data_IF_432738922411
#
_entry.id   IF_432738922411
#
_cell.length_a   1.000
_cell.length_b   1.000
_cell.length_c   1.000
_cell.angle_alpha   90.00
_cell.angle_beta   90.00
_cell.angle_gamma   90.00
#
_symmetry.space_group_name_H-M   'P 1'
#
loop_
_entity.id
_entity.type
_entity.pdbx_description
1 polymer ?
#
# COMPACT_ATOMS: atom_id res chain seq x y z
N UNK A 1 -37.33 -14.08 -74.37
CA UNK A 1 -37.19 -12.65 -74.28
C UNK A 1 -37.74 -12.74 -72.63
N UNK A 2 -36.45 -12.16 -72.16
CA UNK A 2 -36.33 -11.36 -70.98
C UNK A 2 -36.64 -12.09 -69.36
N UNK A 3 -35.94 -11.76 -68.37
CA UNK A 3 -34.52 -11.59 -67.95
C UNK A 3 -34.45 -11.74 -66.33
N UNK A 4 -33.28 -12.06 -66.27
CA UNK A 4 -32.75 -12.43 -65.17
C UNK A 4 -33.12 -11.30 -64.08
N UNK A 5 -33.30 -11.30 -62.52
CA UNK A 5 -32.79 -10.31 -61.79
C UNK A 5 -32.63 -11.00 -60.24
N UNK A 6 -30.95 -11.34 -60.00
CA UNK A 6 -30.78 -11.58 -58.78
C UNK A 6 -30.39 -10.16 -58.37
N UNK A 7 -31.12 -10.39 -56.88
CA UNK A 7 -30.79 -9.88 -55.70
C UNK A 7 -29.68 -10.23 -55.55
N UNK A 8 -28.98 -9.66 -55.05
CA UNK A 8 -28.11 -9.63 -53.91
C UNK A 8 -28.38 -9.26 -52.15
N UNK A 9 -28.58 -10.27 -51.60
CA UNK A 9 -28.74 -9.91 -50.05
C UNK A 9 -27.94 -8.58 -49.72
N UNK A 10 -27.69 -7.52 -49.65
CA UNK A 10 -27.04 -6.68 -48.68
C UNK A 10 -27.13 -6.69 -47.13
N UNK A 11 -26.61 -7.76 -46.64
CA UNK A 11 -26.16 -7.93 -45.02
C UNK A 11 -25.68 -6.47 -45.05
N UNK A 12 -25.93 -5.96 -45.09
CA UNK A 12 -25.22 -4.73 -43.74
C UNK A 12 -24.82 -5.07 -42.37
N UNK A 13 -23.99 -5.13 -42.18
CA UNK A 13 -23.27 -5.42 -40.89
C UNK A 13 -23.37 -4.11 -40.74
N UNK A 14 -24.41 -3.48 -39.74
CA UNK A 14 -24.35 -2.10 -39.02
C UNK A 14 -23.23 -2.22 -37.41
N UNK A 15 -21.78 -2.67 -38.10
CA UNK A 15 -20.81 -2.28 -37.16
C UNK A 15 -21.85 -1.61 -35.78
N UNK A 16 -21.83 -1.89 -34.90
CA UNK A 16 -21.82 -0.93 -33.92
C UNK A 16 -20.87 0.18 -33.24
N UNK A 17 -21.28 1.28 -33.23
CA UNK A 17 -20.38 2.23 -32.74
C UNK A 17 -19.67 1.51 -31.44
N UNK A 18 -18.32 0.87 -31.90
CA UNK A 18 -17.20 0.30 -30.92
C UNK A 18 -17.53 1.47 -29.86
N UNK A 19 -17.84 1.44 -28.86
CA UNK A 19 -18.66 2.69 -27.72
C UNK A 19 -16.91 3.22 -27.41
N UNK A 20 -17.11 4.30 -27.44
CA UNK A 20 -15.28 5.31 -26.86
C UNK A 20 -15.29 4.70 -25.82
N UNK A 21 -15.24 3.46 -24.89
CA UNK A 21 -14.88 3.02 -23.34
C UNK A 21 -14.43 1.48 -23.62
N UNK A 22 -13.91 1.48 -24.56
CA UNK A 22 -13.17 0.17 -25.00
C UNK A 22 -11.66 0.72 -25.03
N UNK A 23 -10.90 0.95 -23.80
CA UNK A 23 -9.61 0.89 -23.40
C UNK A 23 -9.09 -0.54 -23.98
N UNK A 24 -8.02 -0.50 -24.92
CA UNK A 24 -7.58 -1.54 -25.18
C UNK A 24 -6.37 -2.46 -24.60
N UNK A 25 -6.13 -3.36 -24.45
CA UNK A 25 -5.20 -4.27 -23.69
C UNK A 25 -3.76 -4.09 -24.02
N UNK A 26 -2.75 -4.19 -23.34
CA UNK A 26 -1.53 -3.01 -23.81
C UNK A 26 -0.93 -2.31 -22.85
N UNK A 27 0.46 -2.08 -23.11
CA UNK A 27 1.41 -0.86 -22.79
C UNK A 27 1.09 0.70 -23.08
N UNK A 28 0.80 0.99 -22.27
CA UNK A 28 0.42 2.62 -22.81
C UNK A 28 1.70 3.52 -22.35
N UNK A 29 2.50 4.15 -22.70
CA UNK A 29 3.57 5.10 -22.34
C UNK A 29 3.48 6.21 -22.40
N UNK A 30 3.83 7.13 -20.96
CA UNK A 30 3.67 8.37 -21.18
C UNK A 30 4.76 9.08 -21.96
N UNK A 31 4.63 10.49 -22.30
CA UNK A 31 5.90 11.01 -23.50
C UNK A 31 7.05 10.76 -23.58
N UNK A 32 7.35 11.11 -21.95
CA UNK A 32 8.95 11.11 -21.63
C UNK A 32 9.69 9.71 -21.48
N UNK A 33 8.73 8.66 -21.50
CA UNK A 33 8.82 7.29 -21.85
C UNK A 33 9.41 6.77 -20.34
N UNK A 34 8.81 7.53 -18.94
CA UNK A 34 9.08 7.35 -17.39
C UNK A 34 8.15 6.44 -17.03
N UNK A 35 7.40 6.40 -17.44
CA UNK A 35 5.89 5.93 -16.82
C UNK A 35 5.45 4.96 -17.90
N UNK A 36 4.56 4.03 -17.55
CA UNK A 36 3.97 2.91 -18.26
C UNK A 36 2.40 2.57 -17.18
N UNK A 37 1.58 2.04 -18.11
CA UNK A 37 0.65 1.58 -17.82
C UNK A 37 0.09 0.56 -18.60
N UNK A 38 -0.14 -0.70 -17.90
CA UNK A 38 -0.17 -1.92 -18.47
C UNK A 38 -1.59 -2.65 -18.41
N UNK A 39 -2.38 -2.61 -19.48
CA UNK A 39 -3.94 -3.40 -19.01
C UNK A 39 -3.91 -4.62 -19.80
N UNK A 40 -4.15 -5.68 -18.27
CA UNK A 40 -3.90 -7.20 -18.80
C UNK A 40 -5.60 -7.64 -19.34
N UNK A 41 -6.50 -7.25 -18.99
CA UNK A 41 -8.07 -6.61 -18.93
C UNK A 41 -8.50 -5.33 -19.53
N UNK A 42 -9.65 -4.55 -19.95
CA UNK A 42 -10.19 -3.86 -19.98
C UNK A 42 -10.37 -3.01 -19.15
N UNK A 43 -10.46 -3.54 -17.68
CA UNK A 43 -10.59 -2.72 -16.33
C UNK A 43 -9.37 -2.67 -15.55
N UNK A 44 -8.81 -3.88 -15.55
CA UNK A 44 -7.53 -4.29 -14.77
C UNK A 44 -5.74 -4.52 -15.20
N UNK A 45 -4.96 -3.77 -14.59
CA UNK A 45 -3.72 -3.54 -15.09
C UNK A 45 -2.84 -3.45 -13.90
N UNK A 46 -1.42 -2.56 -13.88
CA UNK A 46 -0.65 -1.95 -13.39
C UNK A 46 -0.08 -0.53 -14.14
N UNK A 47 0.18 0.08 -12.90
CA UNK A 47 1.35 1.17 -13.32
C UNK A 47 2.69 0.89 -12.78
N UNK A 48 3.51 0.75 -13.67
CA UNK A 48 5.19 0.81 -13.93
C UNK A 48 6.13 2.31 -13.39
N UNK A 49 6.72 2.90 -12.87
CA UNK A 49 6.89 4.51 -12.97
C UNK A 49 8.58 4.07 -12.94
N UNK A 50 9.08 3.01 -13.35
CA UNK A 50 10.63 2.92 -14.20
C UNK A 50 11.47 3.30 -13.42
N UNK A 51 11.11 3.48 -11.37
CA UNK A 51 12.17 3.54 -10.21
C UNK A 51 11.46 2.92 -9.45
N UNK A 52 10.21 2.73 -9.43
CA UNK A 52 9.49 1.76 -8.47
C UNK A 52 8.59 0.42 -8.97
N UNK A 53 7.97 -0.09 -8.32
CA UNK A 53 7.41 -1.38 -8.44
C UNK A 53 5.79 -0.97 -8.99
N UNK A 54 5.25 -2.04 -9.97
CA UNK A 54 4.03 -1.65 -10.82
C UNK A 54 2.83 -1.89 -10.12
N UNK A 55 2.53 -0.87 -9.24
CA UNK A 55 1.72 -0.52 -9.05
C UNK A 55 -0.05 -1.12 -9.35
N UNK A 56 -0.53 -2.07 -8.69
CA UNK A 56 -2.24 -2.68 -9.29
C UNK A 56 -2.89 -1.26 -9.38
N UNK A 57 -3.53 -1.62 -10.76
CA UNK A 57 -4.93 -0.69 -10.96
C UNK A 57 -6.01 -1.14 -11.11
N UNK A 58 -6.74 -0.40 -11.49
CA UNK A 58 -8.25 -0.51 -11.91
C UNK A 58 -8.93 0.64 -12.27
N UNK A 59 -9.50 0.59 -13.74
CA UNK A 59 -10.09 1.46 -14.36
C UNK A 59 -11.85 2.00 -13.97
N UNK A 60 -11.33 2.70 -13.00
CA UNK A 60 -13.29 3.05 -12.21
C UNK A 60 -14.36 3.76 -13.10
N UNK A 61 -15.33 3.04 -14.11
CA UNK A 61 -16.25 3.43 -15.27
C UNK A 61 -17.68 3.84 -14.19
N UNK A 62 -17.37 3.52 -13.06
CA UNK A 62 -18.88 4.22 -12.16
C UNK A 62 -19.00 5.87 -11.73
N UNK A 63 -17.76 6.46 -11.88
CA UNK A 63 -18.02 7.91 -11.58
C UNK A 63 -18.81 8.54 -13.03
N UNK A 64 -18.64 9.50 -12.56
CA UNK A 64 -19.19 10.62 -13.75
C UNK A 64 -17.70 10.89 -14.71
N UNK A 65 -16.89 11.10 -14.91
CA UNK A 65 -15.45 11.27 -15.35
C UNK A 65 -14.78 9.38 -15.31
N UNK A 66 -14.22 8.74 -15.84
CA UNK A 66 -13.72 7.77 -16.02
C UNK A 66 -12.24 8.01 -14.90
N UNK A 67 -11.83 6.80 -14.14
CA UNK A 67 -11.05 7.02 -12.81
C UNK A 67 -10.07 6.05 -12.86
N UNK A 68 -8.48 6.12 -12.84
CA UNK A 68 -7.57 4.80 -12.61
C UNK A 68 -7.45 5.14 -11.11
N UNK A 69 -7.68 3.56 -10.58
CA UNK A 69 -7.82 4.02 -9.29
C UNK A 69 -6.34 2.76 -8.90
N UNK A 70 -5.31 3.43 -8.21
CA UNK A 70 -4.38 2.64 -7.42
C UNK A 70 -4.66 1.65 -6.56
N UNK A 71 -4.43 0.70 -6.01
CA UNK A 71 -5.22 0.03 -5.37
C UNK A 71 -4.41 -0.63 -4.22
N UNK A 72 -3.28 -0.35 -4.02
CA UNK A 72 -2.41 -0.58 -3.08
C UNK A 72 -2.20 0.80 -2.24
N UNK A 73 -2.06 2.15 -2.68
CA UNK A 73 -2.69 3.23 -1.81
C UNK A 73 -3.93 3.79 -1.61
N UNK A 74 -4.74 3.38 -2.56
CA UNK A 74 -6.15 3.87 -2.56
C UNK A 74 -6.41 5.09 -3.18
N UNK A 75 -5.66 5.33 -4.26
CA UNK A 75 -5.52 6.62 -4.95
C UNK A 75 -6.34 6.47 -6.19
N UNK A 76 -7.15 7.48 -6.01
CA UNK A 76 -8.35 7.61 -7.59
C UNK A 76 -8.17 8.63 -8.15
N UNK A 77 -7.78 8.74 -9.88
CA UNK A 77 -7.29 10.13 -10.23
C UNK A 77 -8.14 10.14 -11.50
N UNK A 78 -8.55 11.61 -11.93
CA UNK A 78 -9.65 11.15 -13.39
C UNK A 78 -8.47 11.38 -14.39
N UNK A 79 -9.16 10.47 -15.37
CA UNK A 79 -8.98 10.28 -16.77
C UNK A 79 -9.23 10.56 -17.84
N UNK A 80 -9.02 10.27 -18.84
CA UNK A 80 -9.41 10.66 -20.52
C UNK A 80 -8.98 9.91 -21.39
N UNK A 81 -9.95 9.01 -22.15
CA UNK A 81 -9.60 7.80 -22.67
C UNK A 81 -10.04 8.52 -24.39
N UNK A 82 -9.22 8.31 -24.93
CA UNK A 82 -9.77 8.59 -26.13
C UNK A 82 -10.88 7.71 -27.08
N UNK A 83 -11.45 7.97 -27.95
CA UNK A 83 -12.60 6.97 -28.62
C UNK A 83 -12.21 6.15 -29.58
N UNK A 84 -10.89 5.77 -29.62
CA UNK A 84 -9.93 4.48 -30.63
C UNK A 84 -9.81 3.75 -29.53
N UNK A 85 -9.14 4.08 -27.96
CA UNK A 85 -8.36 3.68 -26.95
C UNK A 85 -7.19 3.41 -26.94
N UNK A 86 -6.65 4.12 -27.40
CA UNK A 86 -5.14 4.29 -27.50
C UNK A 86 -4.58 5.50 -27.06
N UNK A 87 -5.29 6.30 -26.43
CA UNK A 87 -4.62 7.57 -25.49
C UNK A 87 -5.48 7.52 -24.15
N UNK A 88 -4.39 8.24 -23.30
CA UNK A 88 -4.76 8.16 -21.98
C UNK A 88 -4.43 9.34 -22.00
N UNK A 89 -5.42 10.14 -20.95
CA UNK A 89 -5.03 11.79 -20.62
C UNK A 89 -5.04 11.61 -19.01
N UNK A 90 -4.39 11.96 -18.59
CA UNK A 90 -4.40 12.57 -16.75
C UNK A 90 -5.28 13.97 -16.15
N UNK A 91 -5.72 14.20 -15.51
CA UNK A 91 -5.92 15.51 -15.26
C UNK A 91 -4.41 16.43 -14.70
N UNK A 92 -3.53 15.64 -14.56
CA UNK A 92 -1.92 16.86 -14.47
C UNK A 92 -1.28 16.37 -16.01
N UNK A 93 -2.12 16.33 -17.07
CA UNK A 93 -1.68 16.47 -18.16
C UNK A 93 -0.47 15.23 -18.85
N UNK A 94 -0.14 14.18 -18.13
CA UNK A 94 0.32 13.27 -18.33
C UNK A 94 -0.22 12.00 -19.22
N UNK A 95 0.29 12.60 -20.42
CA UNK A 95 -0.49 12.02 -21.90
C UNK A 95 0.47 10.36 -21.88
N UNK A 96 -0.65 9.40 -21.96
CA UNK A 96 -0.19 7.75 -21.82
C UNK A 96 -0.38 7.30 -23.51
N UNK A 97 0.23 6.98 -24.50
CA UNK A 97 -0.11 6.59 -25.61
C UNK A 97 0.07 4.91 -26.02
N UNK A 98 -0.59 4.37 -26.59
CA UNK A 98 -0.48 2.90 -26.61
C UNK A 98 0.76 2.43 -27.61
N UNK A 99 1.64 1.72 -26.72
CA UNK A 99 3.03 1.41 -27.81
C UNK A 99 2.90 -0.01 -28.14
N UNK A 100 2.30 -0.76 -27.59
CA UNK A 100 2.12 -2.42 -27.50
C UNK A 100 1.06 -3.18 -27.26
N UNK A 101 0.24 -2.99 -28.24
CA UNK A 101 -1.11 -3.94 -28.37
C UNK A 101 -0.79 -5.00 -27.85
N UNK A 102 -2.21 -5.65 -26.83
CA UNK A 102 -2.36 -7.23 -26.75
C UNK A 102 -3.79 -7.56 -26.78
N UNK A 103 -4.11 -9.01 -27.05
CA UNK A 103 -5.23 -9.52 -26.35
C UNK A 103 -5.46 -9.49 -24.88
N UNK A 104 -6.63 -8.64 -24.93
CA UNK A 104 -7.15 -8.56 -23.58
C UNK A 104 -7.80 -10.13 -22.97
N UNK A 105 -7.48 -10.61 -21.89
CA UNK A 105 -7.64 -11.45 -20.73
C UNK A 105 -9.47 -11.13 -20.39
N UNK A 106 -10.03 -12.00 -19.90
CA UNK A 106 -11.79 -11.94 -19.84
C UNK A 106 -11.48 -11.16 -18.41
N UNK A 107 -12.34 -10.08 -18.25
CA UNK A 107 -12.39 -9.13 -17.25
C UNK A 107 -13.63 -9.98 -16.02
N UNK A 108 -13.05 -10.09 -14.91
CA UNK A 108 -13.99 -10.63 -14.11
C UNK A 108 -14.94 -9.70 -13.61
N UNK A 109 -16.16 -10.50 -13.65
CA UNK A 109 -17.29 -9.79 -13.26
C UNK A 109 -17.44 -9.38 -11.84
N UNK A 110 -17.98 -8.04 -11.86
CA UNK A 110 -17.74 -7.08 -10.68
C UNK A 110 -19.25 -7.38 -9.93
N UNK A 111 -19.27 -7.58 -8.53
CA UNK A 111 -20.28 -7.85 -7.68
C UNK A 111 -20.74 -6.44 -7.23
N UNK A 112 -22.28 -6.58 -7.24
CA UNK A 112 -22.96 -5.21 -7.17
C UNK A 112 -22.59 -4.89 -5.63
N UNK A 113 -22.30 -3.75 -5.38
CA UNK A 113 -22.16 -2.69 -3.52
C UNK A 113 -20.75 -3.42 -3.57
N UNK A 114 -19.68 -4.22 -4.25
CA UNK A 114 -18.32 -4.48 -4.01
C UNK A 114 -17.72 -3.20 -4.02
N UNK A 115 -15.98 -3.42 -3.81
CA UNK A 115 -15.18 -2.31 -3.71
C UNK A 115 -14.93 -1.90 -5.55
N UNK A 116 -14.71 -3.48 -6.09
CA UNK A 116 -14.66 -3.48 -7.66
C UNK A 116 -15.31 -2.53 -8.50
N UNK A 117 -16.97 -2.49 -7.91
CA UNK A 117 -17.76 -1.90 -8.74
C UNK A 117 -18.27 -0.73 -8.69
N UNK A 118 -17.08 -0.14 -7.64
CA UNK A 118 -17.46 1.20 -7.28
C UNK A 118 -16.17 1.79 -6.71
N UNK A 119 -15.39 1.58 -7.69
CA UNK A 119 -13.71 1.73 -6.79
C UNK A 119 -13.27 3.39 -6.50
N UNK A 120 -13.55 4.14 -7.24
CA UNK A 120 -13.42 5.68 -6.88
C UNK A 120 -14.14 6.05 -4.93
N UNK A 121 -15.56 5.03 -5.27
CA UNK A 121 -16.52 5.54 -3.66
C UNK A 121 -15.70 4.57 -2.59
N UNK A 122 -15.56 3.04 -3.37
CA UNK A 122 -14.96 2.53 -1.79
C UNK A 122 -13.46 3.16 -1.58
N UNK A 123 -12.96 3.46 -2.30
CA UNK A 123 -11.52 4.59 -2.05
C UNK A 123 -11.89 5.92 -1.06
N UNK A 124 -13.13 6.50 -1.17
CA UNK A 124 -13.66 7.63 -0.27
C UNK A 124 -14.05 6.88 0.98
N UNK A 125 -14.64 6.05 1.26
CA UNK A 125 -15.14 5.29 2.15
C UNK A 125 -14.21 3.93 3.11
N UNK A 126 -13.28 3.86 2.49
CA UNK A 126 -12.24 3.20 3.03
C UNK A 126 -11.86 3.64 4.43
N UNK A 127 -11.19 5.32 4.36
CA UNK A 127 -11.17 6.06 5.80
C UNK A 127 -11.72 5.33 6.50
N UNK A 128 -13.06 5.34 6.77
CA UNK A 128 -13.96 5.06 8.18
C UNK A 128 -15.03 4.01 7.59
N UNK A 129 -14.38 2.86 7.09
CA UNK A 129 -15.21 2.32 6.50
C UNK A 129 -15.32 1.04 7.90
N UNK A 130 -16.39 0.43 8.32
CA UNK A 130 -16.56 -0.87 8.98
C UNK A 130 -15.23 -1.80 8.68
N UNK A 131 -15.34 -3.11 9.99
CA UNK A 131 -13.73 -4.01 9.45
C UNK A 131 -14.73 -5.05 8.67
N UNK A 132 -16.29 -4.84 8.70
CA UNK A 132 -16.84 -5.72 7.15
C UNK A 132 -16.43 -5.29 6.45
N UNK A 133 -16.40 -3.74 5.54
CA UNK A 133 -16.15 -2.96 4.39
C UNK A 133 -14.50 -3.06 3.77
N UNK A 134 -13.92 -3.21 5.07
CA UNK A 134 -12.50 -3.58 4.76
C UNK A 134 -12.03 -4.50 4.79
N UNK A 135 -12.73 -5.68 5.35
CA UNK A 135 -12.33 -7.12 4.82
C UNK A 135 -12.83 -7.84 3.93
N UNK A 136 -13.94 -6.81 3.41
CA UNK A 136 -14.59 -7.22 1.75
C UNK A 136 -13.52 -6.73 0.27
N UNK A 137 -13.14 -5.62 0.52
CA UNK A 137 -12.12 -4.67 -0.35
C UNK A 137 -10.79 -5.87 0.18
N UNK A 138 -10.27 -5.58 0.99
CA UNK A 138 -9.08 -6.63 0.87
C UNK A 138 -9.37 -8.21 0.18
N UNK A 139 -10.42 -8.96 0.43
CA UNK A 139 -10.57 -10.05 0.10
C UNK A 139 -11.22 -10.10 -1.76
N UNK A 140 -11.30 -8.41 -1.95
CA UNK A 140 -11.62 -8.01 -3.48
C UNK A 140 -10.40 -7.98 -3.99
N UNK A 141 -9.27 -7.79 -3.61
CA UNK A 141 -7.47 -7.66 -3.60
C UNK A 141 -7.48 -6.05 -4.10
N UNK A 142 -8.18 -5.75 -3.04
CA UNK A 142 -7.81 -3.87 -2.64
C UNK A 142 -6.91 -3.81 -1.53
N UNK A 143 -5.40 -3.69 -2.08
CA UNK A 143 -4.39 -3.36 -0.76
C UNK A 143 -4.94 -2.45 0.28
N UNK A 144 -5.43 -1.26 -0.55
CA UNK A 144 -5.57 -0.13 0.33
C UNK A 144 -6.77 -0.26 1.55
N UNK A 145 -7.63 -1.54 1.14
CA UNK A 145 -8.38 -2.51 2.05
C UNK A 145 -7.54 -3.63 2.97
N UNK A 146 -6.84 -3.99 2.68
CA UNK A 146 -6.37 -4.58 3.64
C UNK A 146 -5.00 -3.70 4.32
N UNK A 147 -4.84 -2.95 4.03
CA UNK A 147 -4.06 -1.67 5.11
C UNK A 147 -5.01 -0.78 5.70
N UNK A 148 -6.29 -0.67 5.69
CA UNK A 148 -7.46 -0.31 6.39
C UNK A 148 -7.34 -1.23 7.50
N UNK A 149 -7.87 -2.32 7.25
CA UNK A 149 -8.43 -3.59 8.06
C UNK A 149 -7.23 -3.87 9.57
N UNK A 150 -5.88 -3.53 9.07
CA UNK A 150 -4.72 -3.52 9.86
C UNK A 150 -4.92 -2.49 10.57
N UNK A 151 -4.84 -1.13 10.28
CA UNK A 151 -4.73 0.24 10.93
C UNK A 151 -6.08 -0.02 11.75
N UNK A 152 -7.33 -0.51 12.05
CA UNK A 152 -8.56 -0.62 12.42
C UNK A 152 -7.88 -1.52 13.67
N UNK A 153 -7.47 -3.04 13.44
CA UNK A 153 -6.69 -3.44 14.75
C UNK A 153 -6.14 -2.89 15.61
N UNK A 154 -5.14 -2.40 14.59
CA UNK A 154 -3.90 -1.64 15.67
C UNK A 154 -4.61 -0.70 16.51
N UNK A 155 -5.85 0.38 15.74
CA UNK A 155 -6.46 1.11 16.68
C UNK A 155 -7.16 0.40 17.36
N UNK A 156 -7.95 -0.44 17.49
CA UNK A 156 -8.95 -1.46 18.40
C UNK A 156 -8.10 -2.40 19.77
N UNK A 157 -6.36 -2.30 19.00
CA UNK A 157 -5.97 -2.69 20.19
C UNK A 157 -5.10 -1.42 21.25
N UNK A 158 -5.60 -0.32 20.92
CA UNK A 158 -4.82 0.58 21.82
C UNK A 158 -6.13 1.35 22.68
N UNK A 159 -7.37 1.10 21.91
CA UNK A 159 -8.81 1.56 22.68
C UNK A 159 -9.62 0.48 23.23
N UNK A 160 -10.25 0.65 24.10
CA UNK A 160 -11.70 -0.47 24.64
C UNK A 160 -12.43 -0.21 23.17
N UNK A 161 -12.26 -1.28 22.53
CA UNK A 161 -13.39 -2.07 21.45
C UNK A 161 -14.50 -1.32 21.53
N UNK A 162 -14.89 -0.51 20.30
CA UNK A 162 -16.27 -0.20 20.18
C UNK A 162 -16.49 -1.25 18.60
N UNK A 163 -17.15 -2.54 19.02
CA UNK A 163 -17.70 -2.88 17.64
C UNK A 163 -18.50 -2.56 16.85
N UNK A 164 -18.48 -1.66 15.52
CA UNK A 164 -18.81 -1.20 15.04
C UNK A 164 -19.33 -2.13 13.66
N UNK A 165 -20.44 -2.85 14.19
CA UNK A 165 -21.50 -3.29 13.10
C UNK A 165 -21.77 -2.96 11.65
N UNK A 166 -20.96 -2.24 10.95
CA UNK A 166 -21.59 -1.44 9.65
C UNK A 166 -21.73 -2.38 8.45
N UNK A 167 -22.31 -1.68 7.82
CA UNK A 167 -22.51 -2.30 6.60
C UNK A 167 -21.39 -3.35 6.00
N UNK A 168 -21.42 -3.88 5.00
CA UNK A 168 -20.22 -4.62 4.16
C UNK A 168 -20.55 -4.04 2.87
N UNK A 169 -21.41 -3.23 2.54
CA UNK A 169 -21.40 -2.44 1.01
C UNK A 169 -20.86 -1.65 0.98
N UNK A 170 -19.79 -1.05 -0.34
CA UNK A 170 -19.75 0.13 -0.92
C UNK A 170 -21.03 0.58 -1.81
N UNK A 171 -21.51 1.54 -1.30
CA UNK A 171 -22.87 2.35 -1.81
C UNK A 171 -22.06 3.43 -2.51
N UNK A 172 -22.62 3.73 -3.89
CA UNK A 172 -22.49 5.00 -5.02
C UNK A 172 -23.97 6.05 -4.25
N UNK A 173 -23.44 7.01 -4.11
CA UNK A 173 -24.79 7.93 -3.73
C UNK A 173 -26.23 8.06 -4.75
N UNK A 174 -26.93 7.88 -4.65
CA UNK A 174 -28.43 8.09 -5.21
C UNK A 174 -28.06 9.03 -6.74
N UNK A 175 -27.36 10.15 -6.46
CA UNK A 175 -27.23 11.26 -7.77
C UNK A 175 -26.68 10.22 -8.64
N UNK A 176 -25.43 9.33 -8.29
CA UNK A 176 -24.22 8.54 -8.94
C UNK A 176 -24.74 7.12 -9.72
N UNK A 177 -26.02 6.77 -9.42
CA UNK A 177 -26.45 5.51 -10.22
C UNK A 177 -27.41 5.93 -11.11
N UNK A 178 -26.99 5.64 -12.60
CA UNK A 178 -27.31 5.97 -13.76
C UNK A 178 -29.12 5.90 -13.81
N UNK A 179 -29.35 4.49 -12.84
CA UNK A 179 -30.70 4.28 -13.40
C UNK A 179 -31.72 4.93 -12.14
N UNK A 180 -31.13 6.08 -11.30
CA UNK A 180 -31.92 6.49 -10.38
C UNK A 180 -32.30 7.79 -11.00
N UNK A 181 -33.62 8.20 -10.68
CA UNK A 181 -34.62 9.66 -10.88
C UNK A 181 -33.58 10.96 -10.82
N UNK A 182 -33.03 10.29 -9.59
CA UNK A 182 -31.80 11.98 -8.75
C UNK A 182 -30.52 12.01 -9.82
N UNK A 183 -30.44 11.07 -10.77
CA UNK A 183 -29.08 10.93 -11.85
C UNK A 183 -28.50 12.49 -12.37
N UNK A 184 -27.74 12.65 -11.77
CA UNK A 184 -26.83 14.20 -12.09
C UNK A 184 -25.87 14.13 -12.41
N UNK A 185 -24.56 13.70 -13.14
CA UNK A 185 -23.20 13.83 -13.44
C UNK A 185 -22.38 14.58 -13.07
N UNK A 186 -22.89 15.92 -13.27
CA UNK A 186 -21.97 16.71 -12.53
C UNK A 186 -21.95 17.09 -10.92
N UNK A 187 -22.95 16.74 -10.64
CA UNK A 187 -23.33 16.59 -8.97
C UNK A 187 -22.14 15.38 -8.49
N UNK A 188 -22.32 14.64 -9.16
CA UNK A 188 -21.82 13.29 -9.22
C UNK A 188 -19.64 13.21 -9.01
N UNK A 189 -19.70 14.20 -10.30
CA UNK A 189 -18.25 14.18 -10.19
C UNK A 189 -18.31 15.17 -8.93
N UNK A 190 -18.41 16.30 -8.47
CA UNK A 190 -18.30 17.14 -7.46
C UNK A 190 -18.02 16.87 -6.12
N UNK A 191 -19.35 16.24 -5.93
CA UNK A 191 -19.47 15.10 -4.51
C UNK A 191 -18.05 14.17 -4.45
N UNK A 192 -17.63 13.49 -5.81
CA UNK A 192 -16.61 12.51 -5.67
C UNK A 192 -15.26 12.96 -5.63
N UNK A 193 -14.67 14.09 -6.12
CA UNK A 193 -13.75 14.56 -5.89
C UNK A 193 -13.58 15.77 -4.28
N UNK A 194 -14.62 16.15 -4.08
CA UNK A 194 -14.34 17.12 -2.59
C UNK A 194 -14.17 15.98 -1.39
N UNK A 195 -14.88 14.56 -1.76
CA UNK A 195 -15.09 13.24 -0.73
C UNK A 195 -13.68 12.64 -1.02
N UNK A 196 -12.70 12.75 -2.30
CA UNK A 196 -11.66 11.99 -2.07
C UNK A 196 -10.48 12.93 -1.47
N UNK A 197 -10.83 14.32 -1.75
CA UNK A 197 -9.72 15.26 -1.04
C UNK A 197 -9.84 15.29 0.58
N UNK A 198 -11.58 14.93 0.97
CA UNK A 198 -11.59 14.55 2.35
C UNK A 198 -11.26 13.09 2.68
N UNK A 199 -11.19 12.29 1.97
CA UNK A 199 -11.05 10.76 2.31
C UNK A 199 -9.16 10.71 2.78
N UNK A 200 -8.27 12.11 1.26
CA UNK A 200 -7.02 12.02 1.67
C UNK A 200 -6.43 12.31 2.80
N UNK A 201 -6.82 13.92 3.44
CA UNK A 201 -6.86 14.36 4.58
C UNK A 201 -7.06 13.76 5.88
N UNK A 202 -8.21 13.06 6.00
CA UNK A 202 -8.08 11.78 7.32
C UNK A 202 -6.89 10.66 6.90
N UNK A 203 -6.69 10.38 5.97
CA UNK A 203 -5.49 9.64 6.43
C UNK A 203 -4.16 9.79 6.36
N UNK A 204 -4.13 11.01 5.92
CA UNK A 204 -2.56 12.54 6.35
C UNK A 204 -2.76 12.49 8.33
N UNK A 205 -4.03 12.83 8.26
CA UNK A 205 -4.57 13.02 9.84
C UNK A 205 -3.98 11.70 10.71
N UNK A 206 -4.60 10.87 10.14
CA UNK A 206 -4.41 9.37 11.02
C UNK A 206 -3.03 8.84 11.00
N UNK A 207 -2.28 9.28 9.91
CA UNK A 207 -0.93 8.72 9.89
C UNK A 207 -0.11 9.78 10.45
N UNK A 208 -0.29 11.03 10.60
CA UNK A 208 0.29 11.97 11.80
C UNK A 208 0.13 11.59 13.22
N UNK A 209 -1.05 11.34 13.22
CA UNK A 209 -1.43 11.28 14.60
C UNK A 209 -1.07 9.42 15.45
N UNK A 210 -1.14 8.64 14.72
CA UNK A 210 0.05 7.10 14.55
C UNK A 210 1.57 7.64 14.82
N UNK A 211 2.12 8.08 13.82
CA UNK A 211 3.60 8.67 14.25
C UNK A 211 3.81 9.41 15.62
N UNK A 212 2.77 10.36 15.78
CA UNK A 212 3.05 11.21 17.43
C UNK A 212 2.17 10.54 18.53
N UNK A 213 1.44 8.99 18.26
CA UNK A 213 1.09 8.64 19.46
C UNK A 213 2.43 7.64 19.92
N UNK A 214 2.25 7.00 21.19
CA UNK A 214 3.10 5.89 21.31
C UNK A 214 2.20 4.88 20.84
N UNK A 215 3.92 4.06 19.95
CA UNK A 215 3.33 2.71 19.94
C UNK A 215 2.88 2.23 20.92
N UNK A 216 1.54 1.55 20.87
CA UNK A 216 0.69 0.37 21.40
C UNK A 216 1.44 -0.85 21.59
N UNK A 217 0.80 -1.53 22.73
CA UNK A 217 1.05 -3.02 22.45
C UNK A 217 1.20 -3.73 21.25
N UNK A 218 2.02 -4.97 21.22
CA UNK A 218 1.81 -5.91 19.95
C UNK A 218 0.80 -6.41 19.73
N UNK A 219 0.57 -6.30 18.53
CA UNK A 219 -1.10 -6.99 17.78
C UNK A 219 -1.16 -8.72 18.91
N UNK A 220 -2.56 -9.07 19.02
CA UNK A 220 -2.50 -10.58 19.45
C UNK A 220 -2.07 -11.65 18.38
N UNK A 221 -1.20 -12.77 18.37
CA UNK A 221 -0.69 -13.61 17.83
C UNK A 221 -1.84 -13.84 17.30
N UNK A 222 -3.23 -14.39 17.15
CA UNK A 222 -4.01 -14.25 16.33
C UNK A 222 -4.41 -13.64 15.28
N UNK A 223 -4.19 -12.35 15.70
CA UNK A 223 -4.78 -11.06 14.70
C UNK A 223 -3.21 -11.41 13.58
N UNK A 224 -2.16 -11.01 14.07
CA UNK A 224 -0.85 -11.31 13.23
C UNK A 224 -1.06 -12.40 12.46
N UNK A 225 -1.53 -13.88 12.93
CA UNK A 225 -1.48 -14.54 11.87
C UNK A 225 -2.81 -14.39 10.66
N UNK A 226 -3.61 -13.93 11.22
CA UNK A 226 -4.97 -13.57 10.01
C UNK A 226 -4.20 -12.66 9.16
N UNK A 227 -3.57 -11.42 9.75
CA UNK A 227 -2.93 -10.73 8.70
C UNK A 227 -1.93 -11.61 7.69
N UNK A 228 -1.20 -12.02 8.31
CA UNK A 228 0.19 -12.68 7.55
C UNK A 228 -0.54 -13.71 6.68
N UNK A 229 -1.66 -14.71 6.81
CA UNK A 229 -2.29 -15.15 5.70
C UNK A 229 -2.93 -14.42 4.43
N UNK A 230 -3.88 -13.27 5.01
CA UNK A 230 -4.46 -12.12 3.56
C UNK A 230 -3.17 -11.99 3.32
N UNK A 231 -1.90 -11.19 3.29
CA UNK A 231 -0.81 -10.76 2.76
C UNK A 231 -0.27 -11.96 1.72
N UNK A 232 -0.32 -13.56 2.41
CA UNK A 232 0.64 -14.25 1.33
C UNK A 232 -0.95 -14.40 0.41
N UNK A 233 -2.33 -14.31 0.47
CA UNK A 233 -2.80 -14.96 -0.55
C UNK A 233 -2.92 -13.41 -1.57
N UNK A 234 -2.98 -12.19 -1.72
CA UNK A 234 -3.22 -10.80 -1.85
C UNK A 234 -1.96 -10.20 -2.62
N UNK A 235 -0.79 -10.55 -1.97
CA UNK A 235 0.33 -10.16 -2.21
C UNK A 235 0.58 -8.83 -2.83
N UNK A 236 -0.43 -7.82 -2.29
CA UNK A 236 -0.46 -6.61 -2.09
C UNK A 236 0.59 -5.68 -1.61
N UNK A 237 1.20 -5.01 -2.18
CA UNK A 237 2.48 -4.10 -1.84
C UNK A 237 3.01 -3.28 -0.70
N UNK A 238 2.51 -2.69 -0.56
CA UNK A 238 2.03 -2.02 0.67
C UNK A 238 1.64 -2.59 1.94
N UNK A 239 0.19 -3.11 1.95
CA UNK A 239 0.07 -4.33 3.06
C UNK A 239 1.46 -5.16 3.78
N UNK A 240 1.78 -5.88 2.82
CA UNK A 240 2.51 -6.86 2.94
C UNK A 240 3.84 -6.42 3.96
N UNK A 241 4.20 -5.34 3.53
CA UNK A 241 5.62 -4.67 4.07
C UNK A 241 4.64 -4.17 5.28
N UNK A 242 3.49 -3.61 5.70
CA UNK A 242 3.25 -3.02 7.18
C UNK A 242 3.03 -4.42 7.89
N UNK A 243 2.42 -5.59 7.49
CA UNK A 243 2.50 -6.86 8.14
C UNK A 243 3.63 -7.12 8.66
N UNK A 244 4.90 -7.47 7.83
CA UNK A 244 6.27 -7.94 7.68
C UNK A 244 6.74 -6.68 9.16
N UNK A 245 6.49 -5.50 8.85
CA UNK A 245 6.81 -4.51 10.31
C UNK A 245 6.31 -5.27 11.45
N UNK A 246 5.23 -5.31 11.85
CA UNK A 246 4.28 -5.91 13.13
C UNK A 246 4.64 -6.96 13.18
N UNK A 247 5.18 -8.01 12.19
CA UNK A 247 5.63 -9.83 12.77
C UNK A 247 7.15 -9.39 13.41
N UNK A 248 7.83 -8.23 13.03
CA UNK A 248 9.21 -7.66 13.43
C UNK A 248 8.98 -7.34 14.75
N UNK A 249 7.77 -6.60 14.79
CA UNK A 249 7.52 -6.02 16.59
C UNK A 249 7.15 -6.73 17.02
N UNK A 250 6.40 -7.77 16.62
CA UNK A 250 6.23 -9.13 17.30
C UNK A 250 6.78 -10.44 18.01
N UNK A 251 8.72 -9.82 17.05
CA UNK A 251 9.78 -10.61 17.58
C UNK A 251 9.72 -12.02 16.50
N UNK A 252 8.73 -12.37 15.45
CA UNK A 252 8.51 -13.10 14.30
C UNK A 252 9.47 -12.54 13.39
N UNK A 253 10.41 -12.91 13.31
CA UNK A 253 10.92 -12.56 12.01
C UNK A 253 10.97 -13.25 10.82
N UNK A 254 10.54 -14.78 11.26
CA UNK A 254 10.59 -15.70 10.11
C UNK A 254 9.70 -15.24 9.06
N UNK A 255 8.40 -14.88 9.91
CA UNK A 255 6.73 -14.41 9.08
C UNK A 255 7.41 -12.91 8.56
N UNK A 256 7.83 -12.23 9.00
CA UNK A 256 8.63 -10.81 8.49
C UNK A 256 8.87 -11.23 6.71
N UNK A 257 10.14 -12.43 7.07
CA UNK A 257 11.00 -12.22 5.94
C UNK A 257 10.26 -13.00 4.63
N UNK A 258 8.94 -13.61 5.42
CA UNK A 258 8.04 -14.74 3.97
C UNK A 258 7.00 -13.68 3.52
N UNK A 259 6.54 -12.20 4.66
CA UNK A 259 5.73 -11.30 3.61
C UNK A 259 6.73 -10.52 2.90
N UNK A 260 7.58 -9.87 3.11
CA UNK A 260 8.43 -9.45 2.29
C UNK A 260 9.09 -10.19 1.14
N UNK A 261 9.06 -11.63 1.45
CA UNK A 261 9.76 -12.76 0.36
C UNK A 261 8.40 -12.41 -0.94
N UNK A 262 7.21 -12.62 -0.71
CA UNK A 262 6.16 -12.60 -1.49
C UNK A 262 5.96 -12.05 -2.31
N UNK A 263 6.08 -10.36 -1.67
CA UNK A 263 6.23 -9.12 -2.54
C UNK A 263 7.60 -9.18 -3.53
N UNK A 264 8.77 -9.26 -2.87
CA UNK A 264 9.78 -9.35 -3.50
C UNK A 264 9.48 -10.57 -5.01
N UNK A 265 9.05 -11.59 -4.77
CA UNK A 265 8.59 -12.33 -6.21
C UNK A 265 7.60 -12.10 -6.70
N UNK A 266 6.96 -11.33 -6.59
CA UNK A 266 6.09 -10.59 -7.11
C UNK A 266 6.43 -9.40 -8.41
N UNK A 267 8.21 -9.21 -8.17
CA UNK A 267 8.59 -8.08 -9.08
C UNK A 267 8.86 -6.86 -7.91
N UNK A 268 8.64 -7.27 -6.90
CA UNK A 268 8.61 -5.85 -5.85
C UNK A 268 10.26 -5.64 -5.50
N UNK A 269 10.83 -4.73 -6.29
CA UNK A 269 12.59 -4.78 -6.08
C UNK A 269 12.95 -4.10 -4.58
N UNK A 270 11.98 -2.66 -3.89
CA UNK A 270 12.00 -2.11 -3.05
C UNK A 270 11.77 -3.36 -1.77
N UNK A 271 11.10 -4.48 -2.01
CA UNK A 271 10.59 -5.10 -0.90
C UNK A 271 11.81 -6.25 -0.87
N UNK A 272 12.29 -6.86 -2.35
CA UNK A 272 13.39 -7.76 -2.07
C UNK A 272 14.70 -6.92 -1.74
N UNK A 273 15.18 -5.66 -1.91
CA UNK A 273 16.16 -5.11 -0.89
C UNK A 273 16.04 -4.76 0.53
N UNK A 274 14.42 -5.33 0.48
CA UNK A 274 14.33 -5.12 2.20
C UNK A 274 14.81 -6.50 2.19
N UNK A 275 14.27 -7.28 2.01
CA UNK A 275 14.03 -9.29 2.51
C UNK A 275 15.40 -9.47 2.51
N UNK A 276 16.37 -8.91 1.27
CA UNK A 276 17.74 -9.70 1.13
C UNK A 276 19.03 -9.48 2.84
N UNK A 277 18.67 -8.59 3.54
CA UNK A 277 19.72 -7.99 4.66
C UNK A 277 18.87 -9.55 5.64
N UNK A 278 17.84 -9.05 5.67
CA UNK A 278 17.04 -10.28 6.83
C UNK A 278 17.22 -11.62 6.32
N UNK A 279 17.01 -12.28 5.12
CA UNK A 279 17.93 -13.29 4.65
C UNK A 279 19.41 -13.51 4.85
N UNK A 280 19.88 -12.92 4.66
CA UNK A 280 21.66 -13.12 4.40
C UNK A 280 22.27 -13.58 6.24
N UNK A 281 21.36 -12.93 7.67
CA UNK A 281 21.37 -12.94 8.78
C UNK A 281 20.83 -14.45 9.23
N UNK A 282 20.04 -15.31 7.99
CA UNK A 282 19.83 -16.58 8.74
C UNK A 282 19.72 -17.34 10.01
N UNK A 283 20.34 -17.98 10.32
CA UNK A 283 20.30 -18.56 11.79
C UNK A 283 20.74 -16.65 12.95
N UNK A 284 21.32 -16.02 12.76
CA UNK A 284 21.22 -14.75 13.06
C UNK A 284 20.27 -13.83 13.67
N UNK A 285 19.51 -14.29 12.56
CA UNK A 285 18.10 -13.36 12.85
C UNK A 285 17.10 -14.01 13.69
N UNK A 286 17.71 -13.83 14.94
CA UNK A 286 16.87 -14.01 16.26
C UNK A 286 16.49 -12.61 17.46
N UNK A 287 15.80 -12.23 17.04
CA UNK A 287 15.13 -11.04 17.95
C UNK A 287 15.11 -11.22 19.19
N UNK A 288 15.67 -10.14 19.82
CA UNK A 288 16.18 -10.50 21.13
C UNK A 288 15.54 -8.81 22.13
N UNK A 289 14.24 -8.85 23.42
CA UNK A 289 13.66 -7.81 23.82
C UNK A 289 15.12 -7.40 24.74
N UNK A 290 15.57 -5.51 24.34
CA UNK A 290 16.49 -5.49 24.99
C UNK A 290 16.04 -5.11 26.60
N UNK A 291 17.00 -5.20 27.78
CA UNK A 291 16.51 -4.81 28.94
C UNK A 291 17.54 -3.24 29.31
N UNK A 292 18.00 -3.15 28.71
CA UNK A 292 18.77 -2.01 28.46
C UNK A 292 19.28 -1.04 27.42
N UNK A 293 18.90 0.33 27.83
CA UNK A 293 19.80 1.09 26.32
C UNK A 293 21.27 0.46 25.93
N UNK A 294 21.85 -0.34 24.80
CA UNK A 294 22.82 -0.43 24.71
C UNK A 294 23.93 1.01 24.42
N UNK A 295 25.32 0.32 24.77
CA UNK A 295 26.29 1.06 24.88
C UNK A 295 27.72 0.98 24.00
N UNK A 296 27.86 2.13 23.61
CA UNK A 296 29.08 2.17 22.55
C UNK A 296 28.38 2.63 21.27
N UNK A 297 29.31 2.39 20.30
CA UNK A 297 29.11 2.59 18.61
C UNK A 297 28.66 1.24 17.86
N UNK A 298 27.72 1.48 16.89
CA UNK A 298 27.10 0.43 16.55
C UNK A 298 27.55 0.77 14.85
N UNK A 299 28.09 0.14 13.80
CA UNK A 299 28.17 0.19 12.40
C UNK A 299 27.46 -0.84 11.68
N UNK A 300 27.14 -0.30 10.55
CA UNK A 300 26.84 -1.02 9.39
C UNK A 300 27.56 -0.81 8.24
N UNK A 301 27.37 -1.75 7.40
CA UNK A 301 28.27 -1.82 5.91
C UNK A 301 27.96 -0.84 4.51
N UNK A 302 27.98 0.19 5.42
CA UNK A 302 27.40 1.54 4.54
C UNK A 302 25.82 1.95 4.45
N UNK A 303 24.94 2.15 3.82
CA UNK A 303 23.62 3.13 3.58
C UNK A 303 23.63 4.66 4.37
N UNK A 304 22.31 5.18 4.42
CA UNK A 304 22.47 6.72 4.50
C UNK A 304 22.63 6.47 6.11
N UNK A 305 22.48 5.65 6.72
CA UNK A 305 22.52 5.60 8.31
C UNK A 305 23.32 4.72 8.48
N UNK A 306 24.69 4.76 8.35
CA UNK A 306 26.00 3.54 8.76
C UNK A 306 26.58 3.85 10.16
N UNK A 307 26.29 4.10 10.44
CA UNK A 307 26.76 4.29 12.57
C UNK A 307 25.61 4.93 13.74
N UNK A 308 25.55 3.96 14.81
CA UNK A 308 24.36 5.06 15.73
C UNK A 308 25.90 4.78 17.31
N UNK A 309 25.51 6.12 17.28
CA UNK A 309 26.99 6.22 18.84
C UNK A 309 25.75 6.13 20.33
N UNK A 310 25.93 4.93 21.13
CA UNK A 310 25.06 5.10 22.61
C UNK A 310 25.84 5.65 23.78
N UNK A 311 26.36 6.79 23.66
CA UNK A 311 27.28 7.94 24.82
C UNK A 311 26.65 8.44 25.43
N UNK A 312 27.03 9.88 26.33
CA UNK A 312 26.42 10.60 26.97
C UNK A 312 25.97 11.01 25.57
N UNK A 313 24.73 11.77 25.57
CA UNK A 313 24.08 12.97 25.33
C UNK A 313 23.34 12.53 23.76
N UNK A 314 23.19 10.96 23.62
CA UNK A 314 22.59 10.14 22.56
C UNK A 314 20.77 10.22 23.37
N UNK A 315 20.15 10.69 22.84
CA UNK A 315 18.59 10.61 22.87
C UNK A 315 18.09 9.35 23.00
N UNK A 316 18.48 7.98 23.17
CA UNK A 316 17.98 6.88 23.13
C UNK A 316 17.21 6.33 24.82
N UNK A 317 15.95 5.55 24.46
CA UNK A 317 15.02 5.35 25.58
C UNK A 317 14.71 3.90 25.00
N UNK A 318 14.00 3.29 26.17
CA UNK A 318 13.92 1.51 25.70
C UNK A 318 12.40 1.74 25.49
N UNK A 319 11.84 1.32 24.63
CA UNK A 319 10.05 1.09 24.65
C UNK A 319 10.13 -1.01 24.10
N UNK A 320 9.15 -1.42 24.87
CA UNK A 320 8.55 -3.00 24.17
C UNK A 320 9.90 -3.56 23.67
N UNK A 321 11.23 -3.53 24.44
CA UNK A 321 12.28 -4.16 24.42
C UNK A 321 13.05 -4.01 22.53
N UNK A 322 12.87 -2.54 22.27
CA UNK A 322 13.09 -1.79 21.04
C UNK A 322 14.14 -0.83 21.77
N UNK A 323 15.24 -0.08 20.93
CA UNK A 323 15.62 1.17 21.21
C UNK A 323 15.06 2.19 20.33
N UNK A 324 14.89 2.94 20.82
CA UNK A 324 14.08 4.53 19.74
C UNK A 324 15.20 5.18 20.29
N UNK A 325 15.76 5.89 19.43
CA UNK A 325 17.30 6.35 18.73
C UNK A 325 16.91 7.69 18.26
N UNK A 326 17.32 9.12 19.07
CA UNK A 326 16.80 10.43 18.19
C UNK A 326 17.89 10.80 17.78
N UNK A 327 18.29 11.29 16.64
CA UNK A 327 19.53 11.29 15.49
C UNK A 327 19.08 12.03 14.44
N UNK A 328 19.62 13.60 14.44
CA UNK A 328 19.87 14.48 13.28
C UNK A 328 17.95 14.71 13.12
N UNK A 329 17.21 14.95 13.98
CA UNK A 329 15.88 15.02 13.98
C UNK A 329 14.78 13.90 13.59
N UNK A 330 15.47 12.77 13.42
CA UNK A 330 14.77 11.76 13.25
C UNK A 330 15.12 10.51 14.32
N UNK A 331 13.65 9.59 14.04
CA UNK A 331 13.68 8.97 15.08
C UNK A 331 14.19 7.58 14.39
N UNK A 332 14.97 6.51 14.88
CA UNK A 332 15.14 5.18 14.72
C UNK A 332 15.26 4.18 15.77
N UNK A 333 14.33 2.59 14.88
CA UNK A 333 14.22 1.34 16.45
C UNK A 333 14.90 0.67 15.42
N UNK A 334 15.94 0.44 16.70
CA UNK A 334 16.84 -0.90 16.57
C UNK A 334 16.59 -2.31 17.47
N UNK A 335 16.32 -3.24 17.11
CA UNK A 335 16.24 -3.92 18.05
C UNK A 335 17.83 -5.22 18.14
N UNK A 336 17.50 -6.18 19.34
CA UNK A 336 19.12 -6.59 19.64
C UNK A 336 19.08 -7.95 19.03
N UNK A 337 19.85 -8.55 18.31
CA UNK A 337 19.99 -10.04 17.61
C UNK A 337 20.92 -10.62 19.06
N UNK A 338 20.53 -12.35 18.55
CA UNK A 338 20.98 -13.23 19.73
C UNK A 338 22.53 -13.06 19.87
N UNK A 339 23.20 -12.58 18.86
CA UNK A 339 24.71 -12.29 18.68
C UNK A 339 25.06 -11.09 19.38
N UNK A 340 24.42 -9.99 19.96
CA UNK A 340 24.81 -8.86 20.43
C UNK A 340 24.74 -7.93 19.40
N UNK A 341 24.38 -7.83 18.03
CA UNK A 341 24.44 -6.88 17.12
C UNK A 341 22.70 -6.56 17.38
N UNK A 342 22.68 -4.96 16.74
CA UNK A 342 21.51 -4.12 16.20
C UNK A 342 20.93 -4.74 14.97
N UNK A 343 19.60 -4.62 14.61
CA UNK A 343 18.85 -4.53 13.45
C UNK A 343 18.05 -3.37 13.64
N UNK A 344 18.18 -2.91 11.93
CA UNK A 344 17.30 -1.69 11.98
C UNK A 344 15.97 -2.47 11.72
N UNK A 345 14.83 -1.70 12.30
CA UNK A 345 13.68 -1.95 12.51
C UNK A 345 12.70 -1.37 11.40
N UNK A 346 13.21 -0.04 10.99
CA UNK A 346 12.48 1.07 9.65
C UNK A 346 12.66 0.98 8.40
N UNK A 347 12.22 1.89 7.80
CA UNK A 347 12.36 1.97 6.30
C UNK A 347 13.64 2.83 6.21
N UNK A 348 13.95 3.58 7.14
CA UNK A 348 15.24 4.46 6.73
C UNK A 348 16.45 3.35 7.04
N UNK A 349 16.38 2.52 8.30
CA UNK A 349 17.68 1.74 8.05
C UNK A 349 17.66 0.52 7.17
N UNK A 350 16.25 0.51 6.81
CA UNK A 350 16.44 -0.60 5.09
C UNK A 350 16.53 -1.55 5.81
N UNK A 351 15.97 -2.40 7.45
CA UNK A 351 16.54 -3.85 7.81
C UNK A 351 18.13 -4.02 7.88
N UNK A 352 18.93 -2.85 8.02
CA UNK A 352 20.43 -3.40 7.85
C UNK A 352 21.20 -3.47 9.59
N UNK A 353 22.00 -4.77 9.20
CA UNK A 353 22.77 -5.23 10.73
C UNK A 353 23.89 -3.84 11.17
N UNK A 354 24.18 -3.84 12.60
CA UNK A 354 24.51 -2.72 12.97
C UNK A 354 25.53 -3.62 14.04
N UNK A 355 26.65 -3.60 13.83
CA UNK A 355 27.79 -4.61 14.89
C UNK A 355 28.89 -3.73 15.50
N UNK A 356 28.44 -4.46 16.80
CA UNK A 356 29.71 -3.55 17.80
C UNK A 356 30.93 -3.06 17.54
N UNK A 357 31.16 -1.65 17.34
CA UNK A 357 32.76 -1.22 16.91
C UNK A 357 33.83 -1.63 18.60
N UNK A 358 34.65 -2.58 18.36
CA UNK A 358 35.38 -3.08 19.76
C UNK A 358 36.03 -1.53 20.36
N UNK A 359 35.82 -1.60 21.69
CA UNK A 359 36.76 -0.87 22.47
C UNK A 359 35.58 0.85 23.04
N UNK A 360 34.52 0.79 22.54
CA UNK A 360 33.73 2.07 22.29
C UNK A 360 32.77 2.15 23.44
N UNK A 361 32.56 0.68 24.12
CA UNK A 361 31.38 0.72 24.75
C UNK A 361 31.19 1.31 26.38
N UNK A 362 31.84 2.38 27.04
CA UNK A 362 32.39 3.23 27.85
C UNK A 362 30.78 4.13 28.48
N UNK A 363 29.81 3.39 28.61
CA UNK A 363 29.06 4.31 28.88
C UNK A 363 29.28 4.50 31.05
N UNK A 364 29.21 5.55 31.29
CA UNK A 364 29.51 5.99 32.20
C UNK A 364 27.65 6.09 32.92
N UNK A 365 27.28 5.54 34.28
CA UNK A 365 25.70 5.56 34.49
C UNK A 365 26.12 6.98 35.00
N UNK A 366 24.78 7.06 34.99
CA UNK A 366 24.09 8.80 35.25
C UNK A 366 24.72 9.03 37.13
N UNK A 367 25.49 10.12 37.01
CA UNK A 367 26.21 10.57 38.29
C UNK A 367 24.70 10.26 39.19
N UNK A 368 24.61 9.90 40.03
CA UNK A 368 23.79 10.19 41.45
C UNK A 368 24.21 11.95 41.94
N UNK A 369 23.56 12.94 41.46
CA UNK A 369 23.96 13.62 42.64
C UNK A 369 24.11 13.28 43.82
N UNK A 370 24.99 13.31 44.73
CA UNK A 370 25.04 13.36 45.86
C UNK A 370 24.48 14.83 46.45
N UNK A 371 23.40 14.73 46.83
CA UNK A 371 23.11 16.03 47.73
C UNK A 371 24.40 16.79 48.93
N UNK A 372 24.55 17.94 48.57
CA UNK A 372 25.88 18.87 49.36
C UNK A 372 24.58 18.79 50.58
N UNK A 373 25.56 18.19 51.58
CA UNK A 373 25.13 18.46 52.95
C UNK A 373 24.99 19.62 53.79
#
# INVERSE_FOLDING_TARGET
>A
MRLLTLFPALLLFAALPASADALRCGEYRSVDDGMALVFTTPSSGYRDNGIGEPEPLWVDRSAAQTRLVMLDDGVAEPIRISADGRRIEDDVFVVYTLRQPRACAVEPSAVAGSCRAAGSYCMVQLPTASPGQARRACDEGVGAGCSALLQQRLESNTAAATDGAGSAHFERPPACREHAPTHDPQVCEALTDDDLAAAMRRVDQRLEQAEKAPKGPPLPLAALQQLQQLCLQHRGGRFCIEVAAQQLDALQPALAVQALQVVCDAGRVSACERTAPLRELGADLHLVALQHVPCGRYQADGGQFDSFDFGNGTQARLHEGAVQLQQNGETFVLRQLGNGDLLGMDNQTAYQRYQPVPGTAQCMPPREGRGSP
#
